data_IF_803407498741
#
_entry.id   IF_803407498741
#
_cell.length_a   1.000
_cell.length_b   1.000
_cell.length_c   1.000
_cell.angle_alpha   90.00
_cell.angle_beta   90.00
_cell.angle_gamma   90.00
#
_symmetry.space_group_name_H-M   'P 1'
#
loop_
_entity.id
_entity.type
_entity.pdbx_description
1 polymer ?
#
# COMPACT_ATOMS: atom_id res chain seq x y z
N UNK A 1 18.00 -42.15 -28.20
CA UNK A 1 17.29 -40.92 -29.27
C UNK A 1 15.84 -41.71 -29.26
N UNK A 2 15.28 -40.75 -27.93
CA UNK A 2 13.57 -40.12 -27.86
C UNK A 2 13.74 -39.17 -27.28
N UNK A 3 14.05 -37.71 -27.76
CA UNK A 3 13.59 -36.80 -27.07
C UNK A 3 11.91 -36.42 -27.27
N UNK A 4 11.49 -36.70 -26.68
CA UNK A 4 10.36 -36.39 -26.25
C UNK A 4 9.60 -34.93 -26.50
N UNK A 5 9.81 -34.06 -27.60
CA UNK A 5 9.66 -32.80 -27.58
C UNK A 5 7.87 -32.52 -27.42
N UNK A 6 7.76 -32.16 -26.21
CA UNK A 6 6.46 -31.50 -25.67
C UNK A 6 6.02 -30.34 -26.72
N UNK A 7 5.58 -30.39 -27.37
CA UNK A 7 5.36 -28.70 -28.44
C UNK A 7 4.49 -27.49 -27.43
N UNK A 8 5.37 -27.07 -26.47
CA UNK A 8 4.70 -26.08 -26.45
C UNK A 8 4.58 -25.10 -26.53
N UNK A 9 3.24 -24.54 -27.10
CA UNK A 9 2.80 -23.84 -27.55
C UNK A 9 2.81 -22.18 -27.45
N UNK A 10 3.85 -21.41 -27.15
CA UNK A 10 3.43 -19.97 -26.89
C UNK A 10 2.88 -18.94 -27.55
N UNK A 11 1.67 -18.27 -27.06
CA UNK A 11 1.35 -17.46 -27.92
C UNK A 11 1.00 -16.26 -26.98
N UNK A 12 1.35 -15.20 -27.79
CA UNK A 12 0.98 -13.65 -26.85
C UNK A 12 -0.62 -13.35 -26.67
N UNK A 13 -0.53 -12.81 -25.28
CA UNK A 13 -1.26 -12.41 -24.68
C UNK A 13 -1.89 -11.22 -25.37
N UNK A 14 -3.21 -11.61 -26.17
CA UNK A 14 -3.92 -10.54 -26.56
C UNK A 14 -4.42 -9.29 -25.06
N UNK A 15 -3.85 -8.42 -24.79
CA UNK A 15 -4.50 -7.24 -23.71
C UNK A 15 -3.12 -7.54 -22.44
N UNK A 16 -2.62 -8.48 -22.80
CA UNK A 16 -1.30 -8.38 -21.84
C UNK A 16 -0.18 -8.33 -22.22
N UNK A 17 0.37 -7.23 -22.50
CA UNK A 17 1.82 -7.29 -23.45
C UNK A 17 3.15 -7.80 -22.70
N UNK A 18 3.45 -8.06 -21.69
CA UNK A 18 4.65 -8.61 -21.11
C UNK A 18 4.47 -9.92 -20.78
N UNK A 19 3.66 -10.93 -21.35
CA UNK A 19 3.08 -12.24 -20.97
C UNK A 19 2.57 -13.03 -21.66
N UNK A 20 3.43 -14.55 -22.08
CA UNK A 20 2.83 -15.24 -23.08
C UNK A 20 2.28 -16.18 -22.09
N UNK A 21 1.01 -17.11 -22.94
CA UNK A 21 -0.09 -17.96 -22.58
C UNK A 21 1.11 -19.39 -23.02
N UNK A 22 0.94 -20.49 -22.52
CA UNK A 22 1.30 -21.76 -23.10
C UNK A 22 0.65 -22.88 -21.88
N UNK A 23 0.15 -23.77 -22.86
CA UNK A 23 -0.45 -24.83 -22.74
C UNK A 23 0.63 -26.24 -22.39
N UNK A 24 0.12 -26.72 -20.37
CA UNK A 24 1.16 -27.40 -19.74
C UNK A 24 0.11 -28.43 -19.86
N UNK A 25 -0.31 -29.91 -20.12
CA UNK A 25 -1.10 -30.38 -19.27
C UNK A 25 -2.46 -30.22 -19.80
N UNK A 26 -2.77 -29.60 -20.55
CA UNK A 26 -3.90 -28.69 -21.35
C UNK A 26 -4.67 -27.87 -20.12
N UNK A 27 -4.17 -27.59 -19.26
CA UNK A 27 -4.34 -26.04 -18.76
C UNK A 27 -3.24 -24.98 -19.30
N UNK A 28 -3.83 -23.96 -19.14
CA UNK A 28 -2.95 -22.85 -19.57
C UNK A 28 -2.55 -21.95 -18.43
N UNK A 29 -1.56 -21.54 -18.72
CA UNK A 29 -0.31 -21.30 -18.03
C UNK A 29 0.31 -19.52 -18.31
N UNK A 30 0.47 -18.85 -17.43
CA UNK A 30 1.01 -17.70 -17.54
C UNK A 30 2.44 -17.67 -17.49
N UNK A 31 3.46 -16.64 -18.24
CA UNK A 31 4.63 -16.70 -17.74
C UNK A 31 5.11 -15.42 -18.46
N UNK A 32 6.04 -14.66 -17.70
CA UNK A 32 6.79 -13.82 -18.15
C UNK A 32 7.02 -13.92 -19.57
N UNK A 33 7.07 -12.45 -20.28
CA UNK A 33 7.52 -12.76 -21.75
C UNK A 33 9.84 -12.98 -21.38
N UNK A 34 10.18 -13.33 -22.76
CA UNK A 34 11.39 -13.10 -22.52
C UNK A 34 12.42 -11.96 -22.20
N UNK A 35 11.94 -10.80 -22.58
CA UNK A 35 12.16 -9.42 -22.50
C UNK A 35 12.20 -9.25 -20.82
N UNK A 36 10.69 -9.84 -20.33
CA UNK A 36 10.41 -9.28 -18.51
C UNK A 36 11.19 -10.71 -17.98
N UNK A 37 11.26 -10.98 -18.44
CA UNK A 37 12.12 -12.25 -17.72
C UNK A 37 13.89 -12.41 -17.34
N UNK A 38 14.64 -11.40 -18.98
CA UNK A 38 15.60 -10.89 -18.89
C UNK A 38 15.82 -9.28 -17.81
N UNK A 39 14.66 -8.68 -17.58
CA UNK A 39 14.10 -7.69 -16.87
C UNK A 39 14.82 -8.08 -15.02
N UNK A 40 14.06 -9.19 -14.76
CA UNK A 40 13.97 -9.69 -13.83
C UNK A 40 15.27 -10.29 -12.83
N UNK A 41 15.88 -10.74 -14.14
CA UNK A 41 16.85 -11.70 -13.76
C UNK A 41 18.06 -10.58 -13.35
N UNK A 42 17.99 -9.65 -14.20
CA UNK A 42 18.77 -7.94 -14.52
C UNK A 42 18.71 -7.81 -12.43
N UNK A 43 17.54 -7.55 -12.64
CA UNK A 43 17.32 -7.07 -10.98
C UNK A 43 17.55 -7.64 -10.14
N UNK A 44 17.57 -9.09 -10.13
CA UNK A 44 18.01 -9.92 -9.06
C UNK A 44 19.44 -9.86 -8.79
N UNK A 45 20.18 -9.84 -10.15
CA UNK A 45 21.63 -9.55 -9.99
C UNK A 45 22.12 -8.45 -9.27
N UNK A 46 21.41 -7.12 -10.00
CA UNK A 46 21.74 -6.12 -9.38
C UNK A 46 22.46 -6.16 -7.73
N UNK A 47 20.65 -6.53 -7.70
CA UNK A 47 20.23 -6.40 -6.01
C UNK A 47 21.35 -7.42 -5.33
N UNK A 48 21.51 -8.62 -5.48
CA UNK A 48 22.68 -9.52 -5.28
C UNK A 48 23.98 -8.27 -5.22
N UNK A 49 24.31 -8.03 -6.07
CA UNK A 49 25.58 -7.09 -6.00
C UNK A 49 26.19 -5.70 -5.74
N UNK A 50 24.60 -5.45 -4.75
CA UNK A 50 24.70 -3.73 -4.31
C UNK A 50 25.05 -4.29 -3.11
N UNK A 51 25.18 -5.11 -1.98
CA UNK A 51 26.32 -5.24 -1.05
C UNK A 51 25.12 -4.80 0.12
N UNK A 52 23.82 -5.12 -0.08
CA UNK A 52 22.51 -4.96 0.38
C UNK A 52 22.06 -5.97 1.44
N UNK A 53 21.36 -6.22 2.51
CA UNK A 53 21.18 -7.28 3.40
C UNK A 53 20.19 -7.94 2.53
N UNK A 54 19.55 -7.54 1.52
CA UNK A 54 18.91 -8.28 0.52
C UNK A 54 19.30 -8.76 -0.38
N UNK A 55 19.75 -9.97 -0.92
CA UNK A 55 20.21 -10.84 -2.09
C UNK A 55 19.20 -11.27 -3.27
N UNK A 56 17.73 -11.12 -3.16
CA UNK A 56 16.86 -11.41 -4.32
C UNK A 56 15.62 -10.33 -3.61
N UNK A 57 15.14 -10.25 -4.81
CA UNK A 57 13.63 -9.67 -4.25
C UNK A 57 12.69 -10.36 -3.45
N UNK A 58 12.84 -11.59 -3.55
CA UNK A 58 12.03 -12.60 -2.41
C UNK A 58 12.65 -11.73 -0.77
N UNK A 59 13.95 -11.90 -0.39
CA UNK A 59 13.68 -11.50 0.87
C UNK A 59 13.50 -10.28 0.99
N UNK A 60 12.86 -9.36 0.24
CA UNK A 60 12.31 -8.32 0.18
C UNK A 60 10.65 -8.08 0.54
N UNK A 61 9.88 -10.03 0.36
CA UNK A 61 7.95 -9.93 0.52
C UNK A 61 8.26 -10.69 1.87
N UNK A 62 6.64 -10.51 1.95
CA UNK A 62 6.75 -11.17 3.60
C UNK A 62 6.98 -12.67 3.15
N UNK A 63 7.11 -13.40 3.79
CA UNK A 63 7.15 -15.34 3.40
C UNK A 63 6.25 -15.87 2.41
N UNK A 64 5.36 -15.94 2.94
CA UNK A 64 4.27 -16.46 2.11
C UNK A 64 3.98 -15.66 0.26
N UNK A 65 4.41 -14.38 0.23
CA UNK A 65 4.94 -13.93 -0.54
C UNK A 65 5.62 -14.03 -1.84
N UNK A 66 7.12 -14.19 -0.98
CA UNK A 66 8.25 -14.63 -1.39
C UNK A 66 7.77 -16.23 -2.05
N UNK A 67 7.21 -17.09 -1.02
CA UNK A 67 6.93 -18.38 -2.07
C UNK A 67 5.59 -18.34 -3.09
N UNK A 68 4.83 -17.23 -3.50
CA UNK A 68 4.07 -17.08 -4.72
C UNK A 68 5.08 -16.37 -5.46
N UNK A 69 5.78 -15.59 -5.32
CA UNK A 69 6.74 -15.02 -6.60
C UNK A 69 7.67 -16.06 -7.08
N UNK A 70 8.09 -17.07 -6.25
CA UNK A 70 9.26 -18.28 -6.88
C UNK A 70 8.67 -19.12 -6.93
N UNK A 71 7.52 -19.43 -6.73
CA UNK A 71 6.82 -20.30 -7.48
C UNK A 71 5.59 -20.05 -8.78
N UNK A 72 6.15 -18.71 -9.01
CA UNK A 72 5.96 -18.02 -10.30
C UNK A 72 6.50 -18.06 -11.43
N UNK A 73 7.88 -17.40 -10.66
CA UNK A 73 9.34 -18.14 -11.11
C UNK A 73 9.41 -18.95 -11.99
N UNK A 74 9.24 -20.38 -10.79
CA UNK A 74 9.75 -21.49 -11.53
C UNK A 74 8.36 -22.44 -12.54
N UNK A 75 7.29 -22.28 -11.78
CA UNK A 75 6.11 -23.15 -12.44
C UNK A 75 4.91 -21.81 -13.28
N UNK A 76 5.02 -20.90 -13.37
CA UNK A 76 3.63 -19.79 -13.86
C UNK A 76 2.73 -19.68 -13.36
N UNK A 77 1.70 -18.43 -13.56
CA UNK A 77 0.36 -18.67 -13.23
C UNK A 77 -0.54 -19.54 -13.53
N UNK A 78 -1.52 -20.09 -13.25
CA UNK A 78 -2.51 -20.80 -13.82
C UNK A 78 -3.59 -19.98 -13.89
N UNK A 79 -4.78 -20.01 -15.00
CA UNK A 79 -6.13 -19.49 -15.22
C UNK A 79 -6.78 -19.57 -13.87
N UNK A 80 -7.02 -18.28 -13.47
CA UNK A 80 -7.75 -17.66 -12.33
C UNK A 80 -7.27 -16.73 -11.36
N UNK A 81 -6.05 -15.94 -11.57
CA UNK A 81 -6.05 -14.93 -10.98
C UNK A 81 -5.78 -13.48 -11.60
N UNK A 82 -6.36 -12.35 -10.50
CA UNK A 82 -7.06 -11.49 -10.69
C UNK A 82 -5.84 -10.52 -11.11
N UNK A 83 -6.16 -9.41 -11.65
CA UNK A 83 -5.23 -7.91 -12.08
C UNK A 83 -4.36 -7.98 -11.27
N UNK A 84 -4.53 -7.63 -9.87
CA UNK A 84 -3.59 -7.56 -8.67
C UNK A 84 -2.23 -8.66 -8.89
N UNK A 85 -2.33 -9.77 -9.34
CA UNK A 85 -1.43 -10.66 -9.85
C UNK A 85 -0.46 -10.10 -11.05
N UNK A 86 -0.78 -9.63 -11.85
CA UNK A 86 -0.07 -8.81 -12.93
C UNK A 86 0.18 -7.37 -12.73
N UNK A 87 -0.09 -6.85 -11.60
CA UNK A 87 0.41 -5.68 -11.33
C UNK A 87 1.32 -5.22 -10.63
N UNK A 88 1.88 -6.88 -9.76
CA UNK A 88 2.91 -6.88 -9.03
C UNK A 88 4.53 -7.22 -9.78
N UNK A 89 4.18 -7.33 -11.38
CA UNK A 89 5.03 -8.17 -12.24
C UNK A 89 6.10 -6.38 -13.10
N UNK A 90 5.06 -5.26 -13.42
CA UNK A 90 5.19 -4.07 -13.75
C UNK A 90 6.15 -3.27 -13.10
N UNK A 91 6.06 -3.60 -11.63
CA UNK A 91 6.32 -2.90 -10.75
C UNK A 91 8.06 -2.51 -10.69
N UNK A 92 8.92 -4.20 -11.39
CA UNK A 92 10.10 -3.92 -11.04
C UNK A 92 10.99 -3.57 -12.63
N UNK A 93 10.34 -3.24 -13.33
CA UNK A 93 10.93 -3.22 -15.25
C UNK A 93 10.40 -1.03 -14.70
N UNK A 94 9.80 -0.25 -13.92
CA UNK A 94 9.71 1.13 -13.87
C UNK A 94 10.87 1.64 -13.03
N UNK A 95 11.25 0.61 -11.84
CA UNK A 95 12.39 0.61 -11.24
C UNK A 95 13.71 0.66 -12.45
N UNK A 96 13.86 0.04 -13.37
CA UNK A 96 15.11 -0.28 -14.28
C UNK A 96 15.07 0.80 -15.11
N UNK A 97 13.88 1.39 -15.77
CA UNK A 97 14.07 2.29 -17.00
C UNK A 97 14.52 4.41 -16.15
N UNK A 98 14.29 3.76 -15.23
CA UNK A 98 14.03 5.32 -14.04
C UNK A 98 15.81 5.69 -13.59
N UNK A 99 16.50 4.72 -13.97
CA UNK A 99 18.15 4.84 -13.58
C UNK A 99 19.47 5.94 -13.93
N UNK A 100 18.94 7.11 -13.99
CA UNK A 100 19.74 8.08 -14.12
C UNK A 100 20.30 9.04 -13.06
N UNK A 101 19.85 8.95 -11.42
CA UNK A 101 19.88 9.86 -10.52
C UNK A 101 20.57 9.23 -9.35
N UNK A 102 21.74 9.77 -8.40
CA UNK A 102 22.38 9.39 -7.09
C UNK A 102 22.17 8.68 -6.25
N UNK A 103 22.30 8.54 -5.62
CA UNK A 103 22.00 7.68 -4.29
C UNK A 103 21.47 8.19 -3.09
N UNK A 104 21.52 9.92 -2.84
CA UNK A 104 20.42 10.47 -2.04
C UNK A 104 19.22 10.63 -2.51
N UNK A 105 19.21 10.45 -4.25
CA UNK A 105 17.55 10.66 -4.48
C UNK A 105 16.96 9.25 -4.64
N UNK A 106 17.73 7.99 -4.18
CA UNK A 106 17.23 6.35 -4.04
C UNK A 106 16.59 6.71 -2.41
N UNK A 107 17.03 7.06 -1.23
CA UNK A 107 16.38 7.60 -0.24
C UNK A 107 14.91 8.24 -0.81
N UNK A 108 15.19 9.17 -1.28
CA UNK A 108 13.74 9.77 -1.54
C UNK A 108 12.70 8.90 -2.59
N UNK A 109 13.52 8.60 -3.39
CA UNK A 109 12.45 7.18 -4.00
C UNK A 109 11.79 5.92 -3.25
N UNK A 110 12.35 5.60 -2.52
CA UNK A 110 11.88 4.41 -1.25
C UNK A 110 11.17 4.58 -0.40
N UNK A 111 10.95 6.10 -0.19
CA UNK A 111 9.95 6.78 0.41
C UNK A 111 8.75 7.04 -0.33
N UNK A 112 9.17 8.00 -1.78
CA UNK A 112 8.30 7.87 -2.70
C UNK A 112 7.26 6.19 -3.28
N UNK A 113 8.04 5.56 -2.87
CA UNK A 113 7.41 3.93 -3.04
C UNK A 113 6.63 3.39 -2.19
N UNK A 114 6.93 3.61 -0.80
CA UNK A 114 6.12 3.49 0.13
C UNK A 114 5.19 4.02 0.33
N UNK A 115 4.86 5.43 -0.49
CA UNK A 115 3.81 6.63 0.09
C UNK A 115 3.16 6.37 -1.52
N UNK A 116 3.12 6.07 -2.73
CA UNK A 116 2.68 5.16 -3.69
C UNK A 116 2.27 4.45 -3.44
N UNK A 117 2.62 3.12 -2.65
CA UNK A 117 1.92 2.17 -2.20
C UNK A 117 1.07 2.37 -1.54
N UNK A 118 1.55 3.56 0.12
CA UNK A 118 -0.01 3.58 0.92
C UNK A 118 -0.81 4.30 0.46
N UNK A 119 -0.48 5.18 -0.91
CA UNK A 119 -1.79 6.48 -1.41
C UNK A 119 -1.39 7.32 -0.33
N UNK A 120 -0.47 7.80 0.82
CA UNK A 120 0.21 8.61 1.06
C UNK A 120 0.64 9.87 0.26
N UNK A 121 0.37 11.04 0.59
CA UNK A 121 0.82 11.82 -0.15
C UNK A 121 2.07 12.61 0.28
N UNK A 122 3.65 12.30 -1.28
CA UNK A 122 4.87 12.54 -0.02
C UNK A 122 4.52 14.15 0.32
N UNK A 123 3.90 15.10 -0.72
CA UNK A 123 4.60 16.17 -0.18
C UNK A 123 4.15 17.00 1.22
N UNK A 124 3.16 16.00 1.96
CA UNK A 124 2.69 15.94 2.98
C UNK A 124 3.71 15.42 4.12
N UNK A 125 4.24 14.31 3.80
CA UNK A 125 5.10 13.51 4.28
C UNK A 125 6.18 14.40 4.79
N UNK A 126 7.08 15.10 3.45
CA UNK A 126 7.95 16.38 3.57
C UNK A 126 7.69 17.34 4.52
N UNK A 127 5.81 17.59 4.55
CA UNK A 127 5.74 18.98 5.49
C UNK A 127 6.04 18.26 6.85
N UNK A 128 5.77 16.83 7.43
CA UNK A 128 5.69 16.05 8.24
C UNK A 128 7.19 15.79 8.93
N UNK A 129 8.03 15.70 8.04
CA UNK A 129 9.58 15.62 8.53
C UNK A 129 9.92 17.03 8.52
N UNK A 130 9.30 18.29 7.68
CA UNK A 130 9.83 19.08 8.41
C UNK A 130 9.52 20.17 9.33
N UNK A 131 8.58 19.45 10.08
CA UNK A 131 7.73 20.42 10.86
C UNK A 131 8.83 19.87 12.41
N UNK A 132 9.25 18.80 12.61
CA UNK A 132 10.12 18.86 13.81
C UNK A 132 9.47 17.75 14.64
N UNK A 133 7.84 17.65 14.70
CA UNK A 133 7.22 16.66 15.40
C UNK A 133 7.85 15.37 15.32
N UNK A 134 7.85 14.59 16.46
CA UNK A 134 8.16 13.76 16.46
C UNK A 134 6.97 12.40 15.98
N UNK A 135 7.22 11.52 14.95
CA UNK A 135 6.73 10.42 14.57
C UNK A 135 7.35 9.19 14.15
N UNK A 136 7.08 8.10 13.89
CA UNK A 136 7.60 7.06 12.96
C UNK A 136 6.95 6.75 11.94
N UNK A 137 8.32 7.11 10.77
CA UNK A 137 7.60 6.86 9.62
C UNK A 137 6.91 5.67 8.99
N UNK A 138 7.60 4.55 10.01
CA UNK A 138 7.21 2.82 9.67
C UNK A 138 5.89 3.15 10.09
N UNK A 139 5.20 3.34 11.07
CA UNK A 139 4.10 3.35 11.62
C UNK A 139 2.76 4.34 10.95
N UNK A 140 3.02 5.18 9.77
CA UNK A 140 2.49 6.35 9.31
C UNK A 140 1.02 5.38 8.83
N UNK A 141 0.06 5.07 9.09
CA UNK A 141 -0.82 4.71 8.30
C UNK A 141 -1.58 5.27 6.85
N UNK A 142 -1.68 6.81 7.67
CA UNK A 142 -2.42 8.17 6.79
C UNK A 142 -2.28 9.52 6.89
N UNK A 143 -2.19 10.23 6.43
CA UNK A 143 -1.90 11.96 6.53
C UNK A 143 -2.52 12.46 5.35
N UNK A 144 -3.07 13.38 6.26
CA UNK A 144 -3.97 14.86 5.23
C UNK A 144 -3.58 16.10 5.79
N UNK A 145 -4.59 16.68 5.55
CA UNK A 145 -4.41 18.10 5.85
C UNK A 145 -6.21 18.71 6.04
N UNK A 146 -6.63 18.77 7.48
CA UNK A 146 -8.15 18.90 8.00
C UNK A 146 -8.17 20.56 7.14
N UNK A 147 -9.54 20.72 6.82
CA UNK A 147 -10.36 21.73 6.17
C UNK A 147 -9.70 23.40 6.19
N UNK A 148 -8.96 23.37 7.14
CA UNK A 148 -8.77 24.59 7.59
C UNK A 148 -7.00 25.06 7.52
N UNK A 149 -6.58 23.39 6.64
CA UNK A 149 -5.18 23.39 6.30
C UNK A 149 -3.78 22.95 7.30
N UNK A 150 -4.77 21.94 8.67
CA UNK A 150 -3.66 22.05 9.39
C UNK A 150 -3.26 20.48 9.28
N UNK A 151 -1.86 20.67 9.01
CA UNK A 151 -1.10 19.15 8.53
C UNK A 151 -2.13 17.74 10.26
N UNK A 152 -2.30 16.93 9.51
CA UNK A 152 -3.04 15.68 11.06
C UNK A 152 -2.44 14.39 10.15
N UNK A 153 -1.63 13.64 11.02
CA UNK A 153 -1.62 12.10 10.75
C UNK A 153 -1.87 11.06 11.79
N UNK A 154 -2.39 9.55 11.14
CA UNK A 154 -2.40 8.35 11.70
C UNK A 154 -1.53 7.98 11.80
N UNK A 155 -1.10 6.96 12.87
CA UNK A 155 -0.30 5.68 12.68
C UNK A 155 -0.52 4.77 13.64
N UNK A 156 0.11 3.76 13.38
CA UNK A 156 -0.74 1.77 13.64
C UNK A 156 -0.79 2.51 15.18
N UNK A 157 -0.21 2.68 16.02
CA UNK A 157 -0.04 3.38 17.56
C UNK A 157 0.13 2.45 18.49
N UNK A 158 -1.06 2.15 19.81
CA UNK A 158 -0.92 1.18 20.74
C UNK A 158 -2.50 0.95 20.81
N UNK A 159 -2.70 0.18 21.78
CA UNK A 159 -4.63 -0.28 22.79
C UNK A 159 -4.87 1.42 22.77
N UNK A 160 -4.05 2.40 23.17
CA UNK A 160 -4.40 3.69 24.22
C UNK A 160 -4.40 4.43 23.06
N UNK A 161 -3.67 4.87 22.39
CA UNK A 161 -3.82 5.77 20.86
C UNK A 161 -3.68 5.22 19.44
N UNK A 162 -4.06 6.07 18.45
CA UNK A 162 -3.50 5.78 17.40
C UNK A 162 -4.67 4.83 16.88
N UNK A 163 -4.27 3.95 15.28
CA UNK A 163 -5.67 3.09 14.76
C UNK A 163 -5.91 1.52 15.54
N UNK A 164 -4.46 1.27 16.28
CA UNK A 164 -4.66 -0.51 16.98
C UNK A 164 -5.94 0.35 18.55
N UNK A 165 -5.43 1.71 18.93
CA UNK A 165 -6.73 1.92 19.66
C UNK A 165 -8.34 2.10 18.92
N UNK A 166 -8.56 2.77 18.32
CA UNK A 166 -9.68 2.78 17.37
C UNK A 166 -10.00 1.61 16.82
N UNK A 167 -9.33 0.34 16.21
CA UNK A 167 -10.00 -0.50 16.07
C UNK A 167 -9.92 -1.93 17.08
N UNK A 168 -9.02 -1.58 18.25
CA UNK A 168 -9.65 -2.08 19.51
C UNK A 168 -10.79 -2.63 20.22
N UNK A 169 -11.06 -0.82 20.49
CA UNK A 169 -12.55 -0.43 21.06
C UNK A 169 -13.44 0.10 20.20
N UNK A 170 -13.20 0.26 18.98
CA UNK A 170 -14.42 0.80 18.14
C UNK A 170 -14.48 0.72 16.89
N UNK A 171 -14.26 -1.03 16.86
CA UNK A 171 -14.40 -1.49 14.91
C UNK A 171 -15.35 -2.38 14.99
N UNK A 172 -16.28 -2.21 15.99
CA UNK A 172 -17.73 -2.79 16.27
C UNK A 172 -18.82 -2.14 15.60
N UNK A 173 -18.74 -0.81 16.68
CA UNK A 173 -18.99 0.66 16.30
C UNK A 173 -19.09 1.02 14.76
N UNK A 174 -17.93 1.16 14.14
CA UNK A 174 -18.19 1.38 12.90
C UNK A 174 -18.77 0.49 11.72
N UNK A 175 -18.48 -0.63 12.37
CA UNK A 175 -19.10 -2.36 11.44
C UNK A 175 -20.74 -1.95 11.17
N UNK A 176 -21.09 -1.75 12.46
CA UNK A 176 -22.47 -1.40 13.07
C UNK A 176 -22.97 -0.07 11.82
N UNK A 177 -22.29 0.84 11.52
CA UNK A 177 -22.65 2.13 10.52
C UNK A 177 -22.04 1.49 9.31
N UNK A 178 -21.56 0.29 9.27
CA UNK A 178 -21.22 -0.64 7.15
C UNK A 178 -19.90 0.58 7.20
N UNK A 179 -18.99 0.67 7.92
CA UNK A 179 -17.66 0.95 7.87
C UNK A 179 -16.92 -0.32 8.31
N UNK A 180 -16.26 -1.03 7.45
CA UNK A 180 -15.72 -2.16 7.08
C UNK A 180 -14.04 -1.45 7.74
N UNK A 181 -13.20 -2.37 8.98
CA UNK A 181 -12.44 -2.34 9.69
C UNK A 181 -11.14 -1.49 8.69
N UNK A 182 -10.97 -1.56 7.50
CA UNK A 182 -9.95 -1.56 6.41
C UNK A 182 -10.48 0.01 5.86
N UNK A 183 -11.58 0.00 5.93
CA UNK A 183 -11.56 1.17 5.77
C UNK A 183 -11.69 2.53 6.68
N UNK A 184 -11.85 2.12 7.85
CA UNK A 184 -11.01 3.05 8.62
C UNK A 184 -10.33 4.54 8.58
N UNK A 185 -9.32 4.28 8.32
CA UNK A 185 -8.11 5.28 8.19
C UNK A 185 -8.66 6.38 7.15
N UNK A 186 -9.24 5.56 5.81
CA UNK A 186 -9.55 6.45 4.78
C UNK A 186 -11.21 7.34 5.51
N UNK A 187 -11.82 6.78 6.32
CA UNK A 187 -13.20 7.01 6.65
C UNK A 187 -12.51 8.47 7.62
N UNK A 188 -11.57 8.08 8.70
CA UNK A 188 -10.99 9.14 9.90
C UNK A 188 -10.75 10.61 8.90
N UNK A 189 -9.80 9.67 7.90
CA UNK A 189 -8.88 11.42 7.24
C UNK A 189 -10.27 12.21 6.10
N UNK A 190 -11.12 11.43 5.40
CA UNK A 190 -12.39 12.50 4.70
C UNK A 190 -12.59 13.10 5.97
N UNK A 191 -13.00 12.46 6.95
CA UNK A 191 -13.99 13.30 7.98
C UNK A 191 -13.30 14.93 8.62
N UNK A 192 -11.39 14.54 8.68
CA UNK A 192 -10.65 15.69 9.05
C UNK A 192 -10.62 16.28 7.56
N UNK A 193 -10.66 16.14 6.80
CA UNK A 193 -10.35 16.97 5.94
C UNK A 193 -11.55 17.72 4.83
N UNK A 194 -12.75 17.43 4.71
CA UNK A 194 -13.85 17.18 4.53
C UNK A 194 -15.24 17.77 5.39
N UNK A 195 -14.73 17.15 6.67
CA UNK A 195 -15.92 17.31 7.66
C UNK A 195 -16.42 18.72 8.51
N UNK A 196 -17.40 19.35 8.24
CA UNK A 196 -17.94 20.08 9.46
C UNK A 196 -18.34 19.98 11.03
N UNK A 197 -17.66 20.70 11.53
CA UNK A 197 -17.62 20.40 12.85
C UNK A 197 -19.20 20.73 13.68
N UNK A 198 -20.18 19.73 13.59
CA UNK A 198 -21.58 19.85 14.11
C UNK A 198 -22.11 20.02 15.98
N UNK A 199 -20.81 19.27 16.69
CA UNK A 199 -20.50 19.42 18.14
C UNK A 199 -19.45 18.67 18.80
N UNK A 200 -19.48 18.39 20.01
CA UNK A 200 -18.70 17.96 20.67
C UNK A 200 -18.62 16.68 21.37
N UNK A 201 -17.75 15.88 21.52
CA UNK A 201 -17.90 14.82 22.43
C UNK A 201 -17.63 15.28 23.68
N UNK A 202 -17.70 14.40 25.07
CA UNK A 202 -17.32 14.96 26.66
C UNK A 202 -17.40 16.31 27.17
N UNK A 203 -16.62 16.89 27.75
CA UNK A 203 -16.73 18.00 28.43
C UNK A 203 -15.98 19.04 27.47
N UNK A 204 -16.08 20.28 26.84
CA UNK A 204 -15.40 20.83 26.35
C UNK A 204 -15.32 20.94 25.24
N UNK A 205 -14.34 21.40 24.41
CA UNK A 205 -14.05 21.29 22.93
C UNK A 205 -12.95 20.08 22.25
N UNK A 206 -12.24 19.36 23.43
CA UNK A 206 -11.27 18.35 22.78
C UNK A 206 -11.67 17.22 22.03
N UNK A 207 -12.67 17.22 21.89
CA UNK A 207 -12.99 15.77 21.02
C UNK A 207 -14.09 16.11 19.73
N UNK A 208 -13.96 16.94 18.89
CA UNK A 208 -15.28 17.52 17.85
C UNK A 208 -15.75 16.94 17.30
N UNK A 209 -16.73 16.74 16.89
CA UNK A 209 -17.78 15.58 16.26
C UNK A 209 -18.24 16.24 14.80
N UNK A 210 -17.25 15.82 13.99
CA UNK A 210 -17.03 16.33 12.28
C UNK A 210 -18.45 14.97 11.55
N UNK A 211 -19.54 15.92 11.00
CA UNK A 211 -20.32 15.54 10.07
C UNK A 211 -19.54 15.76 7.97
N UNK A 212 -19.74 14.67 7.52
CA UNK A 212 -19.27 14.67 6.18
C UNK A 212 -20.39 13.75 5.59
N UNK A 213 -19.56 13.46 3.85
CA UNK A 213 -20.10 12.49 3.36
C UNK A 213 -19.25 11.90 3.05
N UNK A 214 -19.69 10.51 3.53
CA UNK A 214 -18.92 9.03 2.75
C UNK A 214 -19.90 8.34 2.06
N UNK A 215 -19.01 7.33 0.80
CA UNK A 215 -20.31 6.81 0.19
C UNK A 215 -21.34 7.03 -0.39
N UNK A 216 -21.32 8.01 0.18
CA UNK A 216 -22.89 8.93 -0.82
C UNK A 216 -23.54 9.37 0.92
N UNK A 217 -23.45 8.44 1.72
CA UNK A 217 -23.80 9.10 2.80
C UNK A 217 -23.76 9.97 3.65
N UNK A 218 -24.19 10.38 4.44
CA UNK A 218 -24.22 11.28 5.88
C UNK A 218 -23.41 10.63 7.09
N UNK A 219 -22.30 10.57 7.69
CA UNK A 219 -21.84 10.43 8.30
C UNK A 219 -21.10 11.11 9.67
N UNK A 220 -21.35 10.56 11.15
CA UNK A 220 -20.95 11.78 11.98
C UNK A 220 -19.90 10.93 12.52
N UNK A 221 -18.66 11.65 13.50
CA UNK A 221 -17.27 10.62 13.78
C UNK A 221 -17.11 11.91 14.97
N UNK A 222 -16.60 11.16 16.12
CA UNK A 222 -16.17 12.20 16.96
C UNK A 222 -14.09 11.68 17.02
N UNK A 223 -13.44 12.60 16.76
CA UNK A 223 -12.13 12.46 16.70
C UNK A 223 -11.26 13.21 17.11
N UNK A 224 -10.21 12.22 18.44
CA UNK A 224 -9.32 13.23 19.18
C UNK A 224 -8.28 13.22 18.18
N UNK A 225 -7.50 14.66 17.94
CA UNK A 225 -6.04 15.19 17.98
C UNK A 225 -5.50 15.55 18.88
N UNK A 226 -4.27 14.77 19.08
CA UNK A 226 -2.95 15.28 19.99
C UNK A 226 -2.98 17.60 19.54
N UNK A 227 -2.10 17.51 20.80
CA UNK A 227 -1.61 18.80 20.80
C UNK A 227 -0.33 19.09 19.59
N UNK A 228 0.02 17.58 19.17
CA UNK A 228 1.19 17.42 18.54
C UNK A 228 0.55 16.95 16.92
N UNK A 229 -0.74 16.68 16.76
CA UNK A 229 -1.13 17.19 15.44
C UNK A 229 -1.66 15.49 15.30
N UNK A 230 -0.77 14.46 15.82
CA UNK A 230 -1.41 13.33 15.70
C UNK A 230 -3.11 12.97 16.15
N UNK A 231 -3.50 11.83 15.30
CA UNK A 231 -4.45 11.16 15.58
C UNK A 231 -4.68 10.47 17.02
N UNK A 232 -5.24 10.78 17.93
CA UNK A 232 -5.25 9.44 19.21
C UNK A 232 -6.40 8.77 18.88
N UNK A 233 -7.61 9.15 18.34
CA UNK A 233 -8.42 8.12 18.35
C UNK A 233 -9.99 8.52 17.95
N UNK A 234 -10.76 7.49 17.04
CA UNK A 234 -12.00 7.56 16.97
C UNK A 234 -13.17 6.95 16.51
N UNK A 235 -14.49 7.77 17.10
CA UNK A 235 -15.50 6.51 17.43
C UNK A 235 -16.53 7.39 16.47
N UNK A 236 -17.82 6.72 15.85
CA UNK A 236 -18.41 6.85 15.06
C UNK A 236 -19.64 7.54 16.05
N UNK A 237 -20.51 8.40 15.52
CA UNK A 237 -21.74 8.63 16.37
C UNK A 237 -23.23 8.33 15.38
#
# INVERSE_FOLDING_TARGET
>A
MIILSTHVTMTPNRGMKNFYNTKVDGVKVFRYSDETAEAVASGEKLLKESGTIYESFADMMSPEDAKRYLDFLENGSREGLTGAELAGVEKADALLVSRKVEYEGVWDLRNAGDVLESGLNSNLLDELANSGVKYNPEDIVAITKTADGKLVWLENGTDTVGLNHIITEHADDFLNKGIMQEQIPDYVMNALENGKIVGYQGRGTERPIYEFTYNGEIHKVAITVGNNEFIVGANPK
#
